data_IF_537165899654
#
_entry.id   IF_537165899654
#
_cell.length_a   1.000
_cell.length_b   1.000
_cell.length_c   1.000
_cell.angle_alpha   90.00
_cell.angle_beta   90.00
_cell.angle_gamma   90.00
#
_symmetry.space_group_name_H-M   'P 1'
#
loop_
_entity.id
_entity.type
_entity.pdbx_description
1 polymer ?
#
# COMPACT_ATOMS: atom_id res chain seq x y z
N UNK A 1 -10.35 -4.14 -4.16
CA UNK A 1 -9.31 -3.37 -4.39
C UNK A 1 -9.76 -1.46 -4.61
N UNK A 2 -8.62 -0.62 -4.36
CA UNK A 2 -9.04 0.86 -4.51
C UNK A 2 -9.47 1.52 -5.45
N UNK A 3 -8.93 0.32 -6.62
CA UNK A 3 -9.01 1.11 -7.89
C UNK A 3 -10.70 0.43 -8.00
N UNK A 4 -11.09 -0.41 -7.60
CA UNK A 4 -12.82 -0.73 -7.93
C UNK A 4 -13.91 0.36 -7.45
N UNK A 5 -12.96 0.96 -6.04
CA UNK A 5 -13.77 1.86 -4.95
C UNK A 5 -13.73 3.40 -5.85
N UNK A 6 -12.38 3.34 -6.61
CA UNK A 6 -12.63 4.71 -7.39
C UNK A 6 -13.77 4.35 -8.48
N UNK A 7 -13.97 3.44 -8.95
CA UNK A 7 -15.15 3.54 -10.47
C UNK A 7 -16.38 3.25 -9.67
N UNK A 8 -16.70 2.62 -8.21
CA UNK A 8 -18.01 2.90 -7.98
C UNK A 8 -18.36 4.08 -7.15
N UNK A 9 -17.44 4.72 -6.77
CA UNK A 9 -17.45 6.34 -5.22
C UNK A 9 -17.45 7.21 -6.66
N UNK A 10 -17.25 7.27 -7.79
CA UNK A 10 -17.59 8.37 -8.25
C UNK A 10 -16.04 8.67 -8.78
N UNK A 11 -14.71 8.19 -8.57
CA UNK A 11 -13.84 8.61 -8.61
C UNK A 11 -13.09 7.87 -10.12
N UNK A 12 -13.75 7.82 -10.94
CA UNK A 12 -13.33 7.09 -12.25
C UNK A 12 -11.66 7.26 -12.93
N UNK A 13 -11.79 8.60 -12.54
CA UNK A 13 -10.24 9.07 -13.24
C UNK A 13 -9.34 8.68 -12.30
N UNK A 14 -9.44 8.82 -11.45
CA UNK A 14 -8.58 8.07 -10.16
C UNK A 14 -8.20 6.69 -10.69
N UNK A 15 -9.13 6.18 -11.24
CA UNK A 15 -9.44 4.31 -11.27
C UNK A 15 -7.69 3.72 -11.99
N UNK A 16 -7.32 4.59 -13.14
CA UNK A 16 -5.90 3.73 -13.81
C UNK A 16 -4.93 4.16 -13.18
N UNK A 17 -4.80 5.09 -12.29
CA UNK A 17 -3.47 5.15 -11.87
C UNK A 17 -3.36 4.57 -10.37
N UNK A 18 -4.46 4.66 -9.48
CA UNK A 18 -4.64 3.59 -8.63
C UNK A 18 -4.27 2.12 -8.30
N UNK A 19 -5.07 2.10 -10.19
CA UNK A 19 -4.29 0.27 -10.13
C UNK A 19 -2.84 0.22 -10.24
N UNK A 20 -2.77 1.10 -11.03
CA UNK A 20 -0.63 0.86 -11.34
C UNK A 20 -0.13 1.48 -9.87
N UNK A 21 -0.46 1.78 -9.18
CA UNK A 21 0.24 2.37 -7.83
C UNK A 21 0.35 1.03 -6.98
N UNK A 22 -1.30 0.57 -6.74
CA UNK A 22 -1.88 -0.80 -6.05
C UNK A 22 -1.09 -2.30 -6.48
N UNK A 23 -1.01 -2.25 -7.87
CA UNK A 23 -0.24 -3.35 -8.38
C UNK A 23 1.11 -3.50 -8.09
N UNK A 24 1.81 -2.23 -8.37
CA UNK A 24 3.23 -2.15 -7.65
C UNK A 24 3.32 -2.00 -6.19
N UNK A 25 2.63 -1.83 -5.39
CA UNK A 25 2.48 -1.94 -4.19
C UNK A 25 2.33 -3.09 -3.48
N UNK A 26 1.42 -3.64 -4.15
CA UNK A 26 1.50 -5.44 -3.61
C UNK A 26 2.68 -6.07 -4.27
N UNK A 27 3.13 -5.72 -5.26
CA UNK A 27 4.53 -6.58 -5.45
C UNK A 27 5.17 -6.11 -4.47
N UNK A 28 5.88 -4.77 -4.25
CA UNK A 28 6.46 -4.76 -3.26
C UNK A 28 6.60 -5.41 -1.94
N UNK A 29 5.14 -5.25 -1.38
CA UNK A 29 4.89 -5.98 -0.33
C UNK A 29 5.30 -7.59 -0.02
N UNK A 30 4.77 -7.97 -1.41
CA UNK A 30 4.81 -9.33 -1.50
C UNK A 30 6.03 -9.92 -1.93
N UNK A 31 7.04 -9.30 -2.56
CA UNK A 31 8.24 -9.93 -2.51
C UNK A 31 9.08 -9.93 -1.49
N UNK A 32 9.59 -8.36 -1.05
CA UNK A 32 9.78 -8.04 0.72
C UNK A 32 9.45 -8.80 1.45
N UNK A 33 8.46 -8.63 1.77
CA UNK A 33 7.83 -9.44 3.03
C UNK A 33 8.23 -11.18 2.98
N UNK A 34 8.01 -11.75 1.59
CA UNK A 34 8.04 -13.21 1.69
C UNK A 34 9.72 -13.61 1.53
N UNK A 35 10.28 -12.45 0.71
CA UNK A 35 11.84 -12.77 1.50
C UNK A 35 11.82 -12.69 2.70
N UNK A 36 11.97 -11.95 3.48
CA UNK A 36 12.09 -11.85 5.16
C UNK A 36 11.33 -12.88 5.98
N UNK A 37 10.03 -13.30 5.30
CA UNK A 37 9.56 -14.43 6.25
C UNK A 37 9.94 -16.26 6.10
N UNK A 38 10.86 -15.94 4.77
CA UNK A 38 11.52 -16.94 3.58
C UNK A 38 12.83 -17.20 4.62
N UNK A 39 13.51 -16.33 4.95
CA UNK A 39 14.52 -16.15 5.81
C UNK A 39 14.76 -16.20 7.19
N UNK A 40 13.49 -15.78 7.71
CA UNK A 40 13.30 -15.97 8.99
C UNK A 40 12.44 -16.81 10.33
N UNK A 41 11.58 -17.78 9.03
CA UNK A 41 10.44 -18.67 9.27
C UNK A 41 9.02 -18.37 10.12
N UNK A 42 9.07 -16.69 10.50
CA UNK A 42 7.86 -16.49 11.20
C UNK A 42 7.49 -15.19 10.39
N UNK A 43 6.71 -14.32 10.88
CA UNK A 43 6.26 -12.68 10.95
C UNK A 43 7.23 -12.10 11.95
N UNK A 44 8.18 -11.37 11.29
CA UNK A 44 8.80 -10.55 12.32
C UNK A 44 8.59 -9.10 12.12
N UNK A 45 9.08 -8.32 13.18
CA UNK A 45 9.07 -6.64 12.90
C UNK A 45 9.46 -6.25 11.52
N UNK A 46 10.08 -6.99 10.89
CA UNK A 46 11.06 -6.84 9.13
C UNK A 46 10.15 -7.30 8.18
N UNK A 47 9.07 -8.28 8.26
CA UNK A 47 8.00 -8.19 7.69
C UNK A 47 7.02 -7.02 7.53
N UNK A 48 7.00 -6.66 8.82
CA UNK A 48 5.89 -5.65 8.91
C UNK A 48 6.60 -3.93 8.68
N UNK A 49 7.65 -4.01 8.79
CA UNK A 49 8.84 -2.83 7.79
C UNK A 49 8.24 -2.79 6.16
N UNK A 50 8.64 -4.20 5.69
CA UNK A 50 8.59 -3.94 4.51
C UNK A 50 7.18 -3.64 3.83
N UNK A 51 6.12 -3.64 4.33
CA UNK A 51 5.02 -2.64 4.64
C UNK A 51 4.51 -1.04 4.68
N UNK A 52 5.88 -0.37 5.82
CA UNK A 52 5.93 0.32 5.25
C UNK A 52 6.85 1.12 4.43
N UNK A 53 7.24 0.49 3.54
CA UNK A 53 8.54 0.87 2.68
C UNK A 53 7.12 0.51 1.15
N UNK A 54 6.47 -0.29 1.54
CA UNK A 54 5.23 -0.44 0.25
C UNK A 54 4.36 1.00 0.93
N UNK A 55 4.01 1.38 1.51
CA UNK A 55 2.77 2.58 1.90
C UNK A 55 3.75 3.78 1.41
N UNK A 56 5.26 3.47 1.60
CA UNK A 56 5.80 4.73 0.71
C UNK A 56 5.44 5.31 -0.83
N UNK A 57 6.04 4.17 -1.72
CA UNK A 57 5.88 3.69 -2.84
C UNK A 57 4.11 4.07 -3.10
N UNK A 58 3.32 3.84 -2.05
CA UNK A 58 2.07 4.37 -2.30
C UNK A 58 1.71 5.40 -2.02
N UNK A 59 1.81 6.61 -0.95
CA UNK A 59 2.18 8.12 -1.23
C UNK A 59 2.58 8.41 -2.16
N UNK A 60 4.22 8.08 -2.47
CA UNK A 60 4.59 9.01 -3.70
C UNK A 60 4.11 8.93 -5.00
N UNK A 61 3.53 7.37 -5.22
CA UNK A 61 2.39 7.26 -6.50
C UNK A 61 1.24 8.44 -6.70
N UNK A 62 0.34 8.64 -5.07
CA UNK A 62 -0.34 9.07 -5.79
C UNK A 62 -0.48 10.68 -5.23
N UNK A 63 1.14 11.08 -4.73
CA UNK A 63 1.40 12.43 -5.14
C UNK A 63 2.06 12.90 -6.44
N UNK A 64 2.44 11.71 -7.06
CA UNK A 64 2.88 12.38 -8.28
C UNK A 64 1.58 12.27 -9.58
N UNK A 65 0.83 10.93 -9.18
CA UNK A 65 -0.39 10.85 -10.33
C UNK A 65 -1.57 12.23 -9.58
N UNK A 66 -1.57 12.66 -8.98
CA UNK A 66 -1.74 14.22 -8.07
C UNK A 66 -1.29 15.39 -8.92
N UNK A 67 -0.31 15.43 -9.24
CA UNK A 67 0.82 16.47 -9.66
C UNK A 67 0.66 16.46 -10.85
N UNK A 68 0.44 15.26 -11.25
CA UNK A 68 0.34 14.88 -13.30
C UNK A 68 -1.39 15.64 -13.22
N UNK A 69 -2.36 15.09 -12.67
CA UNK A 69 -3.98 15.94 -12.86
C UNK A 69 -3.83 16.58 -12.31
N UNK A 70 -3.89 17.75 -11.12
CA UNK A 70 -4.17 18.88 -10.79
C UNK A 70 -3.33 19.71 -10.25
N UNK A 71 -1.53 19.40 -10.39
CA UNK A 71 -0.61 20.23 -9.84
C UNK A 71 -0.45 19.95 -8.54
N UNK A 72 1.10 20.14 -8.67
CA UNK A 72 1.86 19.58 -7.41
C UNK A 72 1.45 20.08 -6.28
N UNK A 73 1.42 20.99 -6.24
CA UNK A 73 1.21 22.27 -4.56
C UNK A 73 -0.39 21.67 -4.02
N UNK A 74 -1.18 21.10 -5.26
CA UNK A 74 -2.33 20.62 -4.50
C UNK A 74 -2.41 19.52 -4.12
N UNK A 75 -1.84 18.44 -4.76
CA UNK A 75 -1.39 17.20 -4.79
C UNK A 75 -0.96 16.65 -2.94
N UNK A 76 -0.02 17.54 -2.70
CA UNK A 76 0.42 17.98 -1.11
C UNK A 76 -0.89 17.81 -0.39
N UNK A 77 -1.84 17.80 -0.50
CA UNK A 77 -3.03 17.62 0.54
C UNK A 77 -3.42 16.37 0.61
N UNK A 78 -3.12 15.40 -0.12
CA UNK A 78 -3.39 13.90 -0.13
C UNK A 78 -2.41 13.35 0.63
N UNK A 79 -0.99 13.70 1.28
CA UNK A 79 0.07 13.42 1.48
C UNK A 79 -0.13 12.51 2.89
N UNK A 80 -0.60 14.15 3.66
CA UNK A 80 -1.27 13.23 5.18
C UNK A 80 -2.12 12.42 5.10
N UNK A 81 -2.96 12.60 4.34
CA UNK A 81 -4.27 11.25 4.33
C UNK A 81 -3.88 9.85 3.93
N UNK A 82 -2.99 9.88 2.93
CA UNK A 82 -2.14 8.69 2.29
C UNK A 82 -1.14 8.07 3.12
N UNK A 83 -0.54 8.56 4.43
CA UNK A 83 0.50 8.71 5.66
C UNK A 83 -0.56 7.98 6.17
N UNK A 84 -1.38 8.27 6.67
CA UNK A 84 -2.30 7.74 7.71
C UNK A 84 -3.18 6.43 7.15
N UNK A 85 -3.73 6.27 5.90
CA UNK A 85 -3.90 5.01 5.29
C UNK A 85 -2.83 3.97 5.23
N UNK A 86 -1.54 4.50 4.91
CA UNK A 86 -0.56 3.48 5.10
C UNK A 86 -0.36 2.81 6.15
N UNK A 87 -0.03 3.89 7.58
CA UNK A 87 -0.05 3.71 8.48
C UNK A 87 -0.82 2.82 9.20
N UNK A 88 -2.55 2.63 8.92
CA UNK A 88 -3.84 2.46 9.59
C UNK A 88 -3.53 0.69 8.72
N UNK A 89 -2.95 0.40 7.35
CA UNK A 89 -2.92 -0.38 6.87
C UNK A 89 -1.68 -1.62 7.39
N UNK A 90 -0.49 -1.09 8.00
CA UNK A 90 0.24 -1.88 8.60
C UNK A 90 0.20 -1.95 9.80
N UNK A 91 -0.46 -1.16 10.60
CA UNK A 91 -1.14 -1.00 11.67
C UNK A 91 -1.90 -2.72 11.87
N UNK A 92 -2.73 -2.77 11.03
CA UNK A 92 -3.81 -3.81 10.68
C UNK A 92 -2.94 -5.30 10.44
N UNK A 93 -2.23 -5.21 9.61
CA UNK A 93 -1.50 -6.29 9.05
C UNK A 93 -0.67 -7.26 9.76
N UNK A 94 -0.18 -6.40 11.15
CA UNK A 94 0.62 -7.27 12.25
C UNK A 94 -0.35 -8.36 12.28
N UNK A 95 -1.82 -8.33 13.24
CA UNK A 95 -2.17 -9.34 13.51
C UNK A 95 -2.98 -10.50 12.61
N UNK A 96 -3.47 -9.60 11.41
CA UNK A 96 -3.51 -10.62 10.07
C UNK A 96 -2.63 -11.49 9.83
N UNK A 97 -1.46 -11.25 9.24
CA UNK A 97 -0.10 -11.77 9.02
C UNK A 97 0.31 -13.10 9.86
N UNK A 98 -0.05 -13.27 11.07
CA UNK A 98 -0.07 -13.84 12.27
C UNK A 98 -1.09 -15.03 11.86
N UNK A 99 -2.32 -14.15 12.16
CA UNK A 99 -3.44 -15.10 11.60
C UNK A 99 -3.25 -16.24 10.72
N UNK A 100 -2.64 -15.75 9.29
CA UNK A 100 -2.63 -16.26 8.35
C UNK A 100 -1.38 -17.10 8.10
N UNK A 101 -0.47 -17.05 8.96
CA UNK A 101 1.00 -17.76 8.82
C UNK A 101 0.54 -19.01 9.57
N UNK A 102 -0.70 -19.19 10.47
CA UNK A 102 -0.95 -20.45 11.41
C UNK A 102 -1.82 -20.79 10.29
N UNK A 103 -2.45 -20.74 9.22
CA UNK A 103 -3.05 -21.76 7.88
C UNK A 103 -2.21 -22.32 7.14
N UNK A 104 -2.21 -23.51 7.01
CA UNK A 104 -1.69 -24.42 6.39
C UNK A 104 -1.96 -24.18 4.95
N UNK A 105 -2.05 -24.28 3.81
CA UNK A 105 -2.98 -24.05 2.68
C UNK A 105 -2.00 -25.51 2.24
#
# INVERSE_FOLDING_TARGET
GSALADLLLGYAHWAPWTLVIKAVEGLIAGVLGHSIYRQEGRVSGRVVASLAVSALWMVAGYYAAGGLMVGFDVALASVPGNLVQGLGSAALAWPLLQAFSKMRF
#
